data_IF_597623674988
#
_entry.id   IF_597623674988
#
_cell.length_a   1.000
_cell.length_b   1.000
_cell.length_c   1.000
_cell.angle_alpha   90.00
_cell.angle_beta   90.00
_cell.angle_gamma   90.00
#
_symmetry.space_group_name_H-M   'P 1'
#
loop_
_entity.id
_entity.type
_entity.pdbx_description
1 polymer ?
#
# COMPACT_ATOMS: atom_id res chain seq x y z
N UNK A 1 -7.29 34.25 12.04
CA UNK A 1 -6.31 34.07 10.82
C UNK A 1 -6.66 33.66 9.67
N UNK A 2 -6.89 33.47 8.55
CA UNK A 2 -7.21 32.87 8.08
C UNK A 2 -7.65 31.16 7.46
N UNK A 3 -8.51 30.09 7.75
CA UNK A 3 -8.58 29.02 7.41
C UNK A 3 -8.73 29.02 5.65
N UNK A 4 -7.30 27.88 5.64
CA UNK A 4 -7.14 27.86 3.81
C UNK A 4 -8.01 26.48 3.57
N UNK A 5 -9.51 26.85 3.34
CA UNK A 5 -9.65 26.09 2.52
C UNK A 5 -9.12 25.75 1.68
N UNK A 6 -8.28 24.83 1.22
CA UNK A 6 -7.89 24.46 -0.28
C UNK A 6 -8.82 24.22 -1.52
N UNK A 7 -9.56 24.96 -2.07
CA UNK A 7 -9.54 25.09 -3.55
C UNK A 7 -8.80 24.66 -4.20
N UNK A 8 -8.84 23.04 -4.57
CA UNK A 8 -8.07 22.67 -5.30
C UNK A 8 -8.05 23.92 -6.63
N UNK A 9 -6.69 24.37 -7.26
CA UNK A 9 -6.83 25.25 -8.26
C UNK A 9 -7.12 24.51 -9.15
N UNK A 10 -8.28 24.91 -10.01
CA UNK A 10 -8.97 23.69 -10.94
C UNK A 10 -8.37 23.98 -12.41
N UNK A 11 -7.16 23.13 -12.48
CA UNK A 11 -6.57 22.42 -13.24
C UNK A 11 -7.70 22.00 -14.29
N UNK A 12 -8.70 22.53 -15.25
CA UNK A 12 -9.61 21.40 -15.54
C UNK A 12 -9.08 19.87 -16.36
N UNK A 13 -9.50 19.24 -15.40
CA UNK A 13 -10.08 17.93 -15.96
C UNK A 13 -11.70 17.99 -15.86
N UNK A 14 -12.65 18.49 -16.98
CA UNK A 14 -13.51 18.39 -16.82
C UNK A 14 -13.77 17.21 -18.00
N UNK A 15 -13.72 16.19 -17.50
CA UNK A 15 -13.97 14.90 -18.42
C UNK A 15 -14.86 13.58 -17.30
N UNK A 16 -16.30 14.59 -16.61
CA UNK A 16 -16.40 13.84 -16.01
C UNK A 16 -16.85 12.73 -16.90
N UNK A 17 -16.56 11.67 -16.95
CA UNK A 17 -16.93 9.93 -17.36
C UNK A 17 -18.32 9.99 -16.98
N UNK A 18 -19.42 10.15 -18.12
CA UNK A 18 -20.46 9.32 -17.52
C UNK A 18 -20.67 8.05 -17.47
N UNK A 19 -20.47 7.84 -15.71
CA UNK A 19 -20.57 6.61 -15.88
C UNK A 19 -21.76 5.36 -15.89
N UNK A 20 -21.80 5.01 -16.52
CA UNK A 20 -23.12 4.32 -16.74
C UNK A 20 -23.85 3.97 -15.53
N UNK A 21 -25.09 3.65 -15.63
CA UNK A 21 -25.58 2.93 -14.08
C UNK A 21 -26.02 1.58 -14.12
N UNK A 22 -25.00 1.25 -14.67
CA UNK A 22 -25.05 -0.25 -15.29
C UNK A 22 -23.86 -0.74 -14.24
N UNK A 23 -22.66 0.16 -14.59
CA UNK A 23 -21.40 -0.08 -13.78
C UNK A 23 -21.30 0.25 -12.64
N UNK A 24 -22.38 1.48 -11.67
CA UNK A 24 -22.34 1.87 -10.26
C UNK A 24 -23.17 0.53 -9.87
N UNK A 25 -24.21 0.06 -10.55
CA UNK A 25 -24.83 -0.75 -9.73
C UNK A 25 -23.75 -2.28 -9.68
N UNK A 26 -22.86 -2.75 -10.62
CA UNK A 26 -21.84 -3.78 -10.57
C UNK A 26 -20.83 -3.46 -9.80
N UNK A 27 -20.62 -2.00 -9.30
CA UNK A 27 -19.33 -1.38 -7.85
C UNK A 27 -19.99 -1.84 -6.89
N UNK A 28 -21.59 -1.20 -6.61
CA UNK A 28 -22.38 -0.96 -5.31
C UNK A 28 -22.45 -2.47 -5.12
N UNK A 29 -22.54 -3.61 -5.89
CA UNK A 29 -23.25 -4.79 -5.41
C UNK A 29 -21.87 -5.62 -5.21
N UNK A 30 -20.47 -5.26 -5.58
CA UNK A 30 -19.40 -6.16 -5.17
C UNK A 30 -18.98 -5.07 -3.72
N UNK A 31 -19.06 -3.89 -3.36
CA UNK A 31 -19.05 -3.27 -2.33
C UNK A 31 -19.31 -4.08 -1.12
N UNK A 32 -20.83 -4.09 -1.33
CA UNK A 32 -21.86 -4.77 -0.42
C UNK A 32 -21.53 -5.95 0.00
N UNK A 33 -20.92 -6.88 -1.39
CA UNK A 33 -21.07 -8.69 -1.07
C UNK A 33 -19.44 -8.09 0.06
N UNK A 34 -18.80 -7.70 -0.71
CA UNK A 34 -17.13 -7.22 0.42
C UNK A 34 -17.61 -7.33 1.80
N UNK A 35 -18.38 -6.23 2.11
CA UNK A 35 -19.08 -5.37 3.32
C UNK A 35 -19.63 -6.79 4.30
N UNK A 36 -20.38 -7.50 3.83
CA UNK A 36 -21.44 -8.11 4.30
C UNK A 36 -21.06 -9.92 4.38
N UNK A 37 -20.38 -10.07 3.54
CA UNK A 37 -19.69 -11.23 3.38
C UNK A 37 -18.20 -11.52 3.52
N UNK A 38 -17.54 -10.35 2.74
CA UNK A 38 -15.85 -10.90 2.93
C UNK A 38 -15.65 -10.50 4.87
N UNK A 39 -16.66 -9.35 5.09
CA UNK A 39 -16.06 -8.87 7.14
C UNK A 39 -16.18 -10.60 7.88
N UNK A 40 -17.17 -11.60 7.16
CA UNK A 40 -17.77 -12.33 8.32
C UNK A 40 -16.94 -14.00 7.51
N UNK A 41 -16.03 -13.46 6.61
CA UNK A 41 -15.22 -14.96 5.73
C UNK A 41 -13.87 -15.06 6.12
N UNK A 42 -13.24 -16.12 6.77
CA UNK A 42 -12.22 -16.19 6.95
C UNK A 42 -11.21 -16.36 5.70
N UNK A 43 -9.76 -15.65 6.00
CA UNK A 43 -9.02 -15.74 4.92
C UNK A 43 -7.48 -16.72 5.02
N UNK A 44 -8.10 -17.67 5.93
CA UNK A 44 -6.59 -18.52 6.95
C UNK A 44 -7.40 -20.04 6.40
N UNK A 45 -7.37 -19.92 5.38
CA UNK A 45 -7.66 -21.40 4.46
C UNK A 45 -5.86 -21.76 4.10
N UNK A 46 -5.50 -22.48 4.46
CA UNK A 46 -4.20 -23.43 4.51
C UNK A 46 -4.53 -24.42 2.61
N UNK A 47 -4.15 -24.10 2.26
CA UNK A 47 -4.38 -24.99 0.97
C UNK A 47 -3.31 -25.84 0.77
N UNK A 48 -2.72 -27.02 0.65
CA UNK A 48 -2.03 -28.03 0.77
C UNK A 48 -0.64 -27.79 -0.22
N UNK A 49 -1.63 -27.17 -1.65
CA UNK A 49 -0.88 -26.74 -2.97
C UNK A 49 -1.23 -25.31 -3.57
N UNK A 50 -0.31 -24.65 -3.47
CA UNK A 50 0.07 -23.19 -3.93
C UNK A 50 -0.01 -23.06 -5.34
N UNK A 51 -1.30 -23.28 -6.21
CA UNK A 51 -0.94 -23.03 -7.58
C UNK A 51 -1.71 -21.52 -8.10
N UNK A 52 -1.78 -21.45 -9.52
CA UNK A 52 -1.69 -20.33 -10.37
C UNK A 52 -3.25 -20.54 -10.18
N UNK A 53 -3.72 -19.30 -10.66
CA UNK A 53 -5.42 -19.54 -10.92
C UNK A 53 -5.42 -19.40 -12.40
N UNK A 54 -6.64 -20.56 -12.71
CA UNK A 54 -6.54 -20.51 -14.19
C UNK A 54 -6.69 -19.50 -14.96
N UNK A 55 -7.04 -18.64 -14.56
CA UNK A 55 -6.94 -17.42 -15.59
C UNK A 55 -5.72 -16.62 -15.87
N UNK A 56 -4.42 -17.20 -15.04
CA UNK A 56 -3.26 -16.70 -15.14
C UNK A 56 -2.53 -16.43 -16.32
N UNK A 57 -2.72 -15.01 -16.76
CA UNK A 57 -2.05 -14.68 -18.11
C UNK A 57 -0.58 -14.00 -17.59
N UNK A 58 0.91 -14.61 -18.50
CA UNK A 58 1.97 -14.42 -18.16
C UNK A 58 2.43 -13.27 -18.82
N UNK A 59 1.71 -12.60 -19.95
CA UNK A 59 2.15 -11.62 -20.62
C UNK A 59 1.60 -9.85 -19.43
N UNK A 60 0.31 -10.44 -19.12
CA UNK A 60 -0.44 -9.19 -18.57
C UNK A 60 0.23 -9.54 -17.07
N UNK A 61 1.09 -10.44 -16.79
CA UNK A 61 2.04 -10.93 -14.93
C UNK A 61 2.72 -9.50 -15.53
N UNK A 62 3.49 -10.09 -16.74
CA UNK A 62 5.29 -9.18 -17.20
C UNK A 62 5.18 -7.32 -16.79
N UNK A 63 3.84 -7.11 -17.64
CA UNK A 63 3.13 -5.78 -17.74
C UNK A 63 3.27 -5.42 -16.68
N UNK A 64 2.39 -5.75 -15.24
CA UNK A 64 2.54 -5.56 -14.06
C UNK A 64 3.68 -5.78 -13.10
N UNK A 65 4.87 -6.56 -13.58
CA UNK A 65 6.08 -6.20 -12.99
C UNK A 65 6.96 -5.02 -13.58
N UNK A 66 6.81 -4.66 -14.74
CA UNK A 66 6.99 -3.86 -15.77
C UNK A 66 6.67 -2.15 -15.14
N UNK A 67 5.72 -2.06 -14.95
CA UNK A 67 5.20 -0.94 -13.89
C UNK A 67 5.88 -0.60 -12.95
N UNK A 68 6.19 -1.33 -12.35
CA UNK A 68 6.91 -1.07 -10.68
C UNK A 68 8.09 -0.60 -11.12
N UNK A 69 8.84 -2.08 -12.26
CA UNK A 69 10.20 -1.32 -12.52
C UNK A 69 10.54 0.31 -12.59
N UNK A 70 9.52 0.34 -13.48
CA UNK A 70 9.27 1.87 -14.22
C UNK A 70 9.19 2.86 -13.21
N UNK A 71 8.51 2.43 -11.77
CA UNK A 71 7.51 3.10 -11.11
C UNK A 71 8.16 3.19 -9.33
N UNK A 72 9.00 2.44 -9.36
CA UNK A 72 9.37 1.72 -8.12
C UNK A 72 9.79 2.92 -7.02
N UNK A 73 10.18 4.35 -6.89
CA UNK A 73 9.57 5.41 -6.03
C UNK A 73 8.22 5.45 -6.08
N UNK A 74 7.77 6.03 -6.95
CA UNK A 74 6.10 6.12 -6.71
C UNK A 74 5.60 5.25 -6.30
N UNK A 75 5.19 4.05 -7.00
CA UNK A 75 4.42 3.04 -6.15
C UNK A 75 5.00 2.85 -4.79
N UNK A 76 6.09 3.09 -4.03
CA UNK A 76 6.59 3.03 -3.15
C UNK A 76 5.83 3.66 -1.92
N UNK A 77 5.92 4.77 -2.54
CA UNK A 77 5.25 5.91 -1.42
C UNK A 77 3.58 5.73 -1.36
N UNK A 78 3.49 5.44 -2.63
CA UNK A 78 1.58 5.00 -2.86
C UNK A 78 1.36 3.81 -1.87
N UNK A 79 2.05 2.76 -1.82
CA UNK A 79 2.20 1.43 -0.77
C UNK A 79 2.43 2.23 0.07
N UNK A 80 3.52 2.79 1.07
CA UNK A 80 3.24 3.19 2.43
C UNK A 80 1.87 4.41 2.83
N UNK A 81 1.43 5.06 1.98
CA UNK A 81 0.19 6.00 2.47
C UNK A 81 -1.18 5.11 2.57
N UNK A 82 -0.60 3.97 1.48
CA UNK A 82 -2.21 2.29 1.79
C UNK A 82 -1.67 1.72 2.82
N UNK A 83 -0.54 1.76 3.37
CA UNK A 83 -0.10 1.10 4.76
C UNK A 83 -0.56 2.15 6.17
N UNK A 84 -0.42 3.14 6.15
CA UNK A 84 -1.08 3.91 6.93
C UNK A 84 -2.38 3.72 6.98
N UNK A 85 -3.32 4.15 5.93
CA UNK A 85 -4.66 3.74 6.00
C UNK A 85 -4.84 2.56 6.47
N UNK A 86 -4.30 1.20 6.46
CA UNK A 86 -4.60 -0.10 7.28
C UNK A 86 -4.36 -0.21 8.38
N UNK A 87 -3.73 0.72 8.80
CA UNK A 87 -3.49 0.96 10.55
C UNK A 87 -4.48 2.00 11.46
N UNK A 88 -5.52 2.11 10.25
CA UNK A 88 -7.13 2.98 10.79
C UNK A 88 -7.96 1.99 11.50
N UNK A 89 -7.38 1.04 10.15
CA UNK A 89 -8.76 -0.11 9.96
C UNK A 89 -8.29 -0.98 11.34
N UNK A 90 -9.65 -1.12 12.41
CA UNK A 90 -9.69 -1.77 13.84
C UNK A 90 -9.44 -3.00 13.75
N UNK A 91 -9.87 -3.89 12.88
CA UNK A 91 -9.63 -5.59 12.61
C UNK A 91 -8.39 -6.03 12.53
N UNK A 92 -7.48 -4.75 11.59
CA UNK A 92 -6.14 -5.30 10.64
C UNK A 92 -5.04 -4.77 12.00
N UNK A 93 -5.53 -3.42 13.02
CA UNK A 93 -4.61 -2.61 13.21
C UNK A 93 -4.69 -3.72 15.00
N UNK A 94 -5.87 -4.29 15.54
CA UNK A 94 -5.66 -5.10 16.49
C UNK A 94 -4.74 -6.56 16.58
N UNK A 95 -5.07 -7.26 14.90
CA UNK A 95 -3.84 -8.20 14.73
C UNK A 95 -2.58 -8.15 14.56
N UNK A 96 -2.19 -6.72 13.58
CA UNK A 96 -1.49 -6.03 14.48
C UNK A 96 -0.19 -5.41 15.41
N UNK A 97 -1.06 -5.62 16.52
CA UNK A 97 -0.70 -5.09 17.47
C UNK A 97 -0.23 -6.64 18.21
N UNK A 98 -1.72 -7.71 17.96
CA UNK A 98 -1.55 -8.74 18.44
C UNK A 98 -0.17 -9.29 18.49
N UNK A 99 1.09 -9.36 17.45
CA UNK A 99 1.73 -10.07 16.90
C UNK A 99 3.06 -9.33 17.50
N UNK A 100 3.00 -7.85 18.20
CA UNK A 100 4.12 -7.50 18.91
C UNK A 100 5.08 -7.15 17.91
N UNK A 101 5.46 -7.33 16.49
CA UNK A 101 6.22 -7.33 15.38
C UNK A 101 5.86 -5.75 14.94
N UNK A 102 5.80 -4.97 15.43
CA UNK A 102 5.50 -3.61 14.93
C UNK A 102 5.66 -2.69 15.89
N UNK A 103 5.19 -2.63 17.43
CA UNK A 103 4.43 -2.19 18.75
C UNK A 103 6.11 -0.53 18.48
N UNK A 104 6.94 -0.55 18.05
CA UNK A 104 8.33 0.21 18.28
C UNK A 104 9.32 0.22 16.70
N UNK A 105 10.00 1.36 16.65
CA UNK A 105 10.47 1.83 15.65
C UNK A 105 11.26 0.26 15.10
N UNK A 106 12.31 0.08 16.12
CA UNK A 106 12.92 -1.31 15.73
C UNK A 106 12.44 -2.64 15.37
N UNK A 107 11.47 -3.12 15.85
CA UNK A 107 10.94 -4.07 15.67
C UNK A 107 9.95 -4.09 14.16
N UNK A 108 9.02 -2.58 14.13
CA UNK A 108 8.78 -1.91 12.90
C UNK A 108 9.39 -2.10 11.71
N UNK A 109 10.92 -1.85 12.30
CA UNK A 109 12.06 -1.85 10.69
C UNK A 109 11.87 -3.22 10.08
N UNK A 110 12.05 -4.26 10.98
CA UNK A 110 12.47 -5.51 10.55
C UNK A 110 11.00 -6.23 9.64
N UNK A 111 9.83 -5.53 10.63
CA UNK A 111 8.99 -6.01 9.89
C UNK A 111 8.43 -5.37 8.56
N UNK A 112 9.24 -4.11 8.12
CA UNK A 112 8.40 -3.82 7.02
C UNK A 112 9.26 -3.57 6.05
N UNK A 113 10.73 -3.78 6.42
CA UNK A 113 11.78 -4.35 5.46
C UNK A 113 11.74 -5.45 5.02
N UNK A 114 11.23 -6.79 5.60
CA UNK A 114 10.88 -7.92 5.31
C UNK A 114 8.99 -7.82 4.85
N UNK A 115 8.81 -7.05 4.75
CA UNK A 115 7.39 -7.02 3.45
C UNK A 115 7.68 -6.15 2.23
N UNK A 116 8.89 -5.20 2.37
CA UNK A 116 9.40 -4.58 1.31
C UNK A 116 10.46 -5.33 0.38
N UNK A 117 10.69 -6.53 0.95
CA UNK A 117 11.77 -7.14 0.63
C UNK A 117 10.77 -8.41 -0.42
N UNK A 118 9.84 -9.10 0.10
CA UNK A 118 8.78 -10.01 -0.36
C UNK A 118 8.18 -9.30 -1.31
N UNK A 119 7.59 -8.12 -1.23
CA UNK A 119 7.04 -7.07 -2.08
C UNK A 119 7.78 -7.70 -3.32
N UNK A 120 9.47 -6.81 -3.43
CA UNK A 120 10.09 -6.76 -4.49
C UNK A 120 10.61 -8.44 -5.09
N UNK A 121 10.66 -9.22 -4.57
CA UNK A 121 10.50 -10.91 -5.15
C UNK A 121 9.80 -11.01 -6.07
N UNK A 122 8.51 -10.36 -5.37
CA UNK A 122 7.04 -10.65 -6.25
C UNK A 122 7.20 -10.04 -7.72
N UNK A 123 7.56 -8.52 -7.27
CA UNK A 123 7.81 -7.69 -8.70
C UNK A 123 8.94 -8.25 -9.30
N UNK A 124 10.19 -8.89 -9.04
CA UNK A 124 11.16 -9.63 -9.94
C UNK A 124 10.98 -10.78 -10.57
N UNK A 125 10.50 -11.65 -9.98
CA UNK A 125 10.44 -13.22 -10.39
C UNK A 125 9.31 -13.64 -11.27
N UNK A 126 9.34 -14.63 -12.04
CA UNK A 126 7.86 -15.01 -12.45
C UNK A 126 7.77 -16.07 -11.90
N UNK A 127 6.36 -17.00 -11.83
CA UNK A 127 6.28 -18.51 -11.28
C UNK A 127 6.54 -19.38 -12.56
N UNK A 128 7.84 -19.73 -12.15
CA UNK A 128 8.95 -21.02 -12.85
C UNK A 128 8.82 -21.79 -11.59
N UNK A 129 8.69 -23.20 -12.11
CA UNK A 129 9.27 -24.23 -11.26
C UNK A 129 10.91 -23.94 -10.17
N UNK A 130 10.75 -23.88 -9.01
CA UNK A 130 11.29 -23.46 -7.96
C UNK A 130 11.27 -22.55 -7.94
N UNK A 131 10.44 -21.13 -8.68
CA UNK A 131 10.44 -19.61 -8.08
C UNK A 131 10.14 -19.50 -7.13
N UNK A 132 11.58 -18.27 -6.75
CA UNK A 132 11.27 -17.17 -5.22
C UNK A 132 10.24 -16.63 -5.10
N UNK A 133 9.36 -16.46 -6.21
CA UNK A 133 8.09 -16.17 -5.98
C UNK A 133 7.32 -17.31 -5.23
N UNK A 134 7.36 -18.20 -5.31
CA UNK A 134 6.75 -18.96 -4.40
C UNK A 134 7.22 -19.14 -2.92
N UNK A 135 8.10 -19.00 -3.29
CA UNK A 135 8.38 -19.57 -1.47
C UNK A 135 8.46 -18.54 -0.66
N UNK A 136 8.03 -17.41 -1.56
CA UNK A 136 8.24 -16.03 -1.12
C UNK A 136 6.33 -16.04 -0.54
N UNK A 137 5.61 -16.15 -1.88
CA UNK A 137 3.96 -16.38 -1.12
C UNK A 137 3.38 -17.14 -0.39
N UNK A 138 4.27 -18.48 -0.47
CA UNK A 138 3.97 -19.58 0.96
C UNK A 138 4.48 -19.21 2.19
N UNK A 139 5.67 -18.52 2.03
CA UNK A 139 5.96 -18.02 3.65
C UNK A 139 4.90 -16.92 4.02
N UNK A 140 4.27 -16.09 3.20
CA UNK A 140 3.87 -14.75 3.19
C UNK A 140 2.37 -15.30 3.62
N UNK A 141 1.45 -16.09 3.10
CA UNK A 141 0.28 -16.86 2.69
C UNK A 141 0.41 -17.62 4.28
N UNK A 142 1.56 -18.21 5.06
CA UNK A 142 1.81 -18.87 6.24
C UNK A 142 1.65 -18.17 7.18
N UNK A 143 2.25 -17.55 7.24
CA UNK A 143 2.46 -15.56 8.60
C UNK A 143 0.96 -15.30 8.62
N UNK A 144 -0.03 -15.05 7.73
CA UNK A 144 -1.06 -14.57 7.91
C UNK A 144 -1.99 -15.93 8.68
N UNK A 145 -1.76 -16.96 7.98
CA UNK A 145 -2.77 -17.70 8.52
C UNK A 145 -2.58 -18.35 10.16
N UNK A 146 -1.17 -18.48 10.59
CA UNK A 146 -0.71 -18.49 11.38
C UNK A 146 -1.37 -17.05 12.62
N UNK A 147 -0.96 -16.45 12.03
CA UNK A 147 -1.22 -14.76 12.72
C UNK A 147 -3.04 -14.85 13.13
N UNK A 148 -4.11 -15.06 11.98
CA UNK A 148 -5.03 -15.18 12.06
C UNK A 148 -5.13 -16.38 13.15
N UNK A 149 -5.12 -17.80 12.76
CA UNK A 149 -5.60 -18.10 14.15
C UNK A 149 -5.02 -18.23 15.47
N UNK A 150 -4.28 -17.69 15.47
CA UNK A 150 -3.34 -17.05 16.79
C UNK A 150 -4.42 -16.18 17.77
N UNK A 151 -4.49 -14.96 16.89
CA UNK A 151 -5.30 -14.02 17.15
C UNK A 151 -7.00 -14.73 17.23
N UNK A 152 -7.15 -15.40 16.73
CA UNK A 152 -8.75 -15.96 17.10
C UNK A 152 -8.72 -16.69 18.24
N UNK A 153 -7.92 -17.60 18.80
CA UNK A 153 -7.78 -18.27 19.89
C UNK A 153 -7.65 -17.05 20.99
N UNK A 154 -6.90 -16.15 20.93
CA UNK A 154 -6.60 -15.05 21.81
C UNK A 154 -8.41 -14.28 21.58
N UNK A 155 -9.34 -14.45 21.17
CA UNK A 155 -10.45 -13.88 21.18
C UNK A 155 -10.50 -12.07 20.37
N UNK A 156 -9.44 -11.99 19.94
CA UNK A 156 -9.03 -10.81 19.37
C UNK A 156 -9.66 -10.43 18.00
N UNK A 157 -10.04 -11.63 17.23
CA UNK A 157 -10.87 -11.99 15.91
C UNK A 157 -9.74 -12.70 14.94
N UNK A 158 -10.42 -12.83 13.62
CA UNK A 158 -9.51 -13.71 12.89
C UNK A 158 -9.08 -12.59 11.92
N UNK A 159 -8.31 -12.74 10.64
CA UNK A 159 -8.03 -11.75 9.22
C UNK A 159 -9.31 -12.48 8.51
N UNK A 160 -10.27 -11.75 8.17
CA UNK A 160 -10.83 -11.82 7.41
C UNK A 160 -11.18 -11.64 5.62
N UNK A 161 -11.57 -11.84 5.00
CA UNK A 161 -11.53 -11.51 3.10
C UNK A 161 -11.87 -9.93 3.18
N UNK A 162 -12.26 -9.34 4.00
CA UNK A 162 -12.60 -7.74 3.86
C UNK A 162 -11.14 -7.46 4.15
N UNK A 163 -10.12 -7.69 4.92
CA UNK A 163 -9.21 -7.22 5.65
C UNK A 163 -7.89 -7.79 4.67
N UNK A 164 -8.25 -8.96 3.84
CA UNK A 164 -7.01 -8.91 2.75
C UNK A 164 -7.54 -8.15 1.54
N UNK A 165 -8.56 -7.98 1.25
CA UNK A 165 -8.90 -6.54 -0.04
C UNK A 165 -8.73 -5.52 0.69
N UNK A 166 -9.09 -5.40 1.57
CA UNK A 166 -8.23 -3.35 1.77
C UNK A 166 -6.86 -3.80 1.91
N UNK A 167 -6.01 -4.96 2.43
CA UNK A 167 -4.46 -5.07 2.25
C UNK A 167 -4.21 -4.83 1.25
N UNK A 168 -5.12 -5.46 -0.16
CA UNK A 168 -4.84 -5.38 -1.39
C UNK A 168 -5.10 -3.85 -1.85
N UNK A 169 -5.76 -2.73 -1.45
CA UNK A 169 -6.05 -1.45 -2.06
C UNK A 169 -4.81 -0.56 -0.88
N UNK A 170 -4.41 -1.24 0.01
CA UNK A 170 -3.03 -0.87 0.64
C UNK A 170 -1.43 -0.99 -0.05
N UNK A 171 -2.01 -1.83 -1.08
CA UNK A 171 -0.77 -2.09 -1.97
C UNK A 171 -1.08 -1.08 -3.80
N UNK A 172 -1.93 -0.80 -4.31
CA UNK A 172 -2.10 -0.80 -4.90
C UNK A 172 -2.96 0.14 -5.44
N UNK A 173 -4.18 0.68 -4.10
CA UNK A 173 -5.22 1.57 -4.60
C UNK A 173 -4.64 2.95 -4.87
N UNK A 174 -4.04 3.44 -4.09
CA UNK A 174 -3.07 4.71 -4.23
C UNK A 174 -2.70 4.84 -5.74
N UNK A 175 -2.23 3.56 -6.11
CA UNK A 175 -1.81 4.25 -7.55
C UNK A 175 -2.49 3.82 -8.68
N UNK A 176 -3.69 3.29 -8.10
CA UNK A 176 -4.59 2.89 -8.99
C UNK A 176 -5.34 4.70 -8.98
N UNK A 177 -5.57 5.21 -8.00
CA UNK A 177 -6.44 6.85 -7.82
C UNK A 177 -5.51 7.70 -7.75
N UNK A 178 -4.42 7.41 -7.67
CA UNK A 178 -3.49 8.99 -7.54
C UNK A 178 -2.32 8.43 -8.59
N UNK A 179 -2.68 8.17 -9.77
CA UNK A 179 -1.81 7.95 -10.81
C UNK A 179 -0.80 9.01 -11.35
N UNK A 180 -1.83 10.16 -11.36
CA UNK A 180 -1.58 11.48 -12.13
C UNK A 180 -0.70 12.30 -10.85
N UNK A 181 -1.47 12.53 -9.84
CA UNK A 181 -0.69 13.17 -9.03
C UNK A 181 0.60 12.65 -8.45
N UNK A 182 0.42 11.47 -8.61
CA UNK A 182 1.89 11.10 -7.73
C UNK A 182 3.05 10.83 -8.95
N UNK A 183 2.90 11.37 -10.10
CA UNK A 183 3.58 10.93 -11.27
C UNK A 183 3.44 9.60 -11.48
N UNK A 184 2.97 8.45 -11.94
CA UNK A 184 3.00 7.53 -11.99
C UNK A 184 2.87 7.03 -13.51
N UNK A 185 3.98 6.59 -14.68
CA UNK A 185 4.49 6.19 -16.03
C UNK A 185 3.94 5.11 -16.26
N UNK A 186 2.60 5.57 -17.04
CA UNK A 186 1.74 3.63 -17.21
C UNK A 186 0.75 4.47 -18.03
N UNK A 187 0.72 3.32 -19.36
CA UNK A 187 -0.67 3.17 -20.07
C UNK A 187 -1.53 2.43 -19.50
N UNK A 188 -2.77 2.03 -20.70
CA UNK A 188 -4.10 1.40 -20.22
C UNK A 188 -3.90 0.21 -20.14
N UNK A 189 -2.79 -0.35 -20.93
CA UNK A 189 -2.34 -1.72 -20.79
C UNK A 189 -1.82 -2.39 -19.70
N UNK A 190 -0.86 -1.53 -19.34
CA UNK A 190 0.22 -1.73 -18.11
C UNK A 190 -0.73 -1.75 -16.96
N UNK A 191 -1.53 -0.81 -16.62
CA UNK A 191 -2.57 -0.45 -15.72
C UNK A 191 -3.46 -1.91 -15.41
N UNK A 192 -3.93 -2.43 -16.56
CA UNK A 192 -4.40 -3.71 -16.87
C UNK A 192 -3.79 -4.92 -16.06
N UNK A 193 -1.99 -4.93 -16.95
CA UNK A 193 -1.46 -5.70 -16.34
C UNK A 193 -1.10 -5.52 -14.65
N UNK A 194 -0.99 -4.43 -14.21
CA UNK A 194 -0.67 -4.41 -12.77
C UNK A 194 -1.84 -4.90 -12.08
N UNK A 195 -2.86 -4.74 -12.64
CA UNK A 195 -4.42 -5.30 -12.16
C UNK A 195 -3.82 -6.77 -11.78
N UNK A 196 -3.98 -7.28 -13.31
CA UNK A 196 -3.59 -8.59 -13.70
C UNK A 196 -2.82 -9.53 -12.40
N UNK A 197 -1.44 -8.54 -12.30
CA UNK A 197 -0.33 -9.04 -11.23
C UNK A 197 -1.29 -9.17 -10.08
N UNK A 198 -1.88 -7.81 -9.24
CA UNK A 198 -2.59 -8.00 -8.30
C UNK A 198 -3.70 -9.03 -7.63
N UNK A 199 -4.40 -9.31 -8.88
CA UNK A 199 -5.11 -10.16 -9.16
C UNK A 199 -4.42 -11.94 -8.87
N UNK A 200 -3.31 -11.81 -9.30
CA UNK A 200 -2.65 -13.07 -8.95
C UNK A 200 -2.35 -13.57 -7.73
N UNK A 201 -1.71 -12.26 -7.31
CA UNK A 201 -0.29 -12.07 -5.95
C UNK A 201 -1.75 -12.45 -4.69
N UNK A 202 -3.23 -11.80 -5.17
CA UNK A 202 -3.85 -11.63 -3.93
C UNK A 202 -4.90 -13.00 -3.62
N UNK A 203 -4.94 -13.73 -4.89
CA UNK A 203 -5.63 -15.29 -4.63
C UNK A 203 -4.41 -16.24 -4.23
N UNK A 204 -2.88 -16.29 -4.33
CA UNK A 204 -1.95 -16.75 -4.55
C UNK A 204 -2.00 -16.65 -2.36
N UNK A 205 -2.22 -15.51 -2.17
CA UNK A 205 -1.85 -14.83 -0.62
C UNK A 205 -3.49 -15.71 0.24
N UNK A 206 -4.81 -16.23 -0.76
CA UNK A 206 -5.96 -16.81 -0.06
C UNK A 206 -6.83 -15.73 -0.18
N UNK A 207 -7.03 -14.63 -1.09
CA UNK A 207 -8.13 -13.93 -1.12
C UNK A 207 -8.89 -14.61 -2.32
N UNK A 208 -10.17 -14.89 -1.95
CA UNK A 208 -11.36 -15.32 -2.84
C UNK A 208 -11.58 -14.28 -4.16
N UNK A 209 -11.64 -14.86 -5.29
CA UNK A 209 -12.11 -14.29 -6.43
C UNK A 209 -13.29 -13.32 -6.48
N UNK A 210 -14.18 -13.51 -5.65
CA UNK A 210 -15.23 -12.80 -5.21
C UNK A 210 -14.91 -11.39 -4.61
N UNK A 211 -14.29 -11.71 -3.80
CA UNK A 211 -13.51 -10.71 -2.72
C UNK A 211 -12.27 -10.07 -3.06
N UNK A 212 -11.56 -10.42 -4.66
CA UNK A 212 -10.34 -9.88 -5.08
C UNK A 212 -10.55 -8.19 -5.74
N UNK A 213 -10.29 -7.11 -4.89
CA UNK A 213 -10.34 -5.95 -5.81
C UNK A 213 -9.87 -5.91 -7.41
N UNK A 214 -8.71 -7.14 -7.70
CA UNK A 214 -8.63 -6.93 -8.98
C UNK A 214 -9.11 -7.70 -10.27
N UNK A 215 -10.00 -8.26 -9.76
CA UNK A 215 -10.94 -8.94 -10.37
C UNK A 215 -12.28 -8.46 -10.87
N UNK A 216 -11.91 -7.96 -12.04
CA UNK A 216 -13.00 -7.03 -13.03
C UNK A 216 -11.88 -6.18 -13.99
N UNK A 217 -12.37 -5.00 -14.56
CA UNK A 217 -11.66 -3.98 -15.46
C UNK A 217 -10.87 -2.95 -14.78
N UNK A 218 -10.28 -2.81 -14.84
CA UNK A 218 -9.11 -0.89 -14.27
C UNK A 218 -10.48 0.03 -13.94
N UNK A 219 -11.29 0.20 -14.59
CA UNK A 219 -12.48 1.30 -14.28
C UNK A 219 -12.96 0.46 -13.26
N UNK A 220 -13.60 -0.59 -13.00
CA UNK A 220 -14.68 -1.10 -12.09
C UNK A 220 -13.49 -0.79 -10.79
N UNK A 221 -12.76 -1.53 -10.81
CA UNK A 221 -11.51 -1.74 -9.86
C UNK A 221 -11.33 -0.67 -9.08
N UNK A 222 -10.80 0.79 -10.11
CA UNK A 222 -10.49 2.47 -9.74
C UNK A 222 -11.90 2.53 -8.93
N UNK A 223 -13.33 2.90 -9.72
CA UNK A 223 -14.46 2.91 -8.60
C UNK A 223 -14.58 2.30 -7.43
N UNK A 224 -14.37 0.67 -7.46
CA UNK A 224 -14.45 0.07 -5.90
C UNK A 224 -13.39 0.90 -5.11
N UNK A 225 -12.16 0.63 -5.42
CA UNK A 225 -11.16 1.46 -4.68
C UNK A 225 -11.30 2.74 -3.89
N UNK A 226 -11.97 4.23 -4.92
CA UNK A 226 -12.31 4.89 -4.83
C UNK A 226 -13.63 4.96 -3.17
N UNK A 227 -14.68 4.13 -3.47
CA UNK A 227 -15.94 3.46 -2.64
C UNK A 227 -14.97 3.41 -1.87
N UNK A 228 -13.93 2.22 -1.55
CA UNK A 228 -13.38 2.07 -0.13
C UNK A 228 -12.78 3.10 0.53
N UNK A 229 -12.05 3.84 0.12
CA UNK A 229 -11.60 5.19 0.26
C UNK A 229 -12.65 5.65 1.28
N UNK A 230 -13.34 6.42 0.26
CA UNK A 230 -14.76 7.58 0.52
C UNK A 230 -15.15 6.64 2.03
N UNK A 231 -15.61 5.73 2.20
CA UNK A 231 -16.19 4.66 2.79
C UNK A 231 -16.08 4.24 4.45
N UNK A 232 -14.52 4.02 4.19
CA UNK A 232 -13.60 3.11 5.18
C UNK A 232 -12.73 3.93 5.81
N UNK A 233 -11.64 3.79 4.62
CA UNK A 233 -10.62 4.74 5.44
C UNK A 233 -10.42 6.20 5.61
N UNK A 234 -11.55 7.09 4.76
CA UNK A 234 -11.70 8.23 5.45
C UNK A 234 -11.90 8.37 6.83
N UNK A 235 -13.55 7.37 6.99
CA UNK A 235 -14.48 8.08 8.48
C UNK A 235 -13.25 6.96 9.13
N UNK A 236 -12.56 5.99 9.24
CA UNK A 236 -11.49 4.92 10.48
C UNK A 236 -10.59 6.39 10.60
N UNK A 237 -9.62 7.04 9.42
CA UNK A 237 -8.77 8.17 9.45
C UNK A 237 -9.03 9.38 10.34
N UNK A 238 -10.23 9.77 10.23
CA UNK A 238 -10.06 10.91 11.27
C UNK A 238 -10.95 10.68 12.24
N UNK A 239 -11.38 9.59 13.11
CA UNK A 239 -11.02 8.97 14.44
C UNK A 239 -9.79 9.15 14.66
N UNK A 240 -8.60 9.06 14.58
CA UNK A 240 -7.22 9.88 15.02
C UNK A 240 -7.35 8.73 16.24
N UNK A 241 -7.55 7.10 16.26
CA UNK A 241 -6.85 6.77 17.70
C UNK A 241 -5.88 6.60 18.23
N UNK A 242 -5.55 6.18 19.12
CA UNK A 242 -4.40 6.42 20.34
C UNK A 242 -3.14 5.54 19.70
N UNK A 243 -3.92 4.19 19.28
CA UNK A 243 -2.99 3.18 19.21
C UNK A 243 -2.35 3.08 17.87
N UNK A 244 -3.71 3.69 16.70
CA UNK A 244 -3.09 4.57 15.42
C UNK A 244 -2.05 5.49 15.09
N UNK A 245 -2.29 6.66 16.00
CA UNK A 245 -0.76 7.39 16.55
C UNK A 245 0.51 6.81 16.76
N UNK A 246 -0.04 5.36 17.95
CA UNK A 246 1.88 4.57 18.40
C UNK A 246 2.29 3.98 16.82
N UNK A 247 1.12 3.12 16.45
CA UNK A 247 1.97 2.20 15.34
C UNK A 247 2.42 2.81 14.24
N UNK A 248 1.53 4.16 14.01
CA UNK A 248 2.17 4.91 12.41
C UNK A 248 3.50 5.37 13.05
N UNK A 249 3.69 5.91 14.17
CA UNK A 249 4.80 6.24 15.13
C UNK A 249 5.64 5.64 14.56
N UNK A 250 5.78 4.80 15.09
CA UNK A 250 6.69 2.81 14.93
C UNK A 250 7.32 2.52 13.50
N UNK A 251 5.89 2.32 13.07
CA UNK A 251 5.89 2.53 10.99
C UNK A 251 6.74 3.27 10.43
N UNK A 252 7.09 4.44 10.62
CA UNK A 252 7.39 6.38 10.30
C UNK A 252 8.48 5.83 10.35
N UNK A 253 9.19 6.25 11.29
CA UNK A 253 10.33 5.87 12.52
C UNK A 253 11.00 4.83 11.99
N UNK A 254 10.47 3.71 11.88
CA UNK A 254 11.17 2.23 11.79
C UNK A 254 11.60 2.27 10.42
N UNK A 255 10.57 3.05 9.24
CA UNK A 255 11.10 3.05 7.92
C UNK A 255 12.09 4.10 7.74
N UNK A 256 12.60 4.75 8.07
CA UNK A 256 13.82 6.52 8.02
C UNK A 256 14.76 5.52 8.10
N UNK A 257 15.58 4.51 8.42
CA UNK A 257 16.34 3.94 7.77
C UNK A 257 16.94 3.19 6.52
N UNK A 258 15.80 3.27 6.09
CA UNK A 258 15.67 2.69 4.89
C UNK A 258 15.48 4.13 3.55
N UNK A 259 14.20 4.62 4.24
CA UNK A 259 14.52 6.22 3.38
C UNK A 259 14.46 7.48 4.33
N UNK A 260 15.32 8.28 4.36
CA UNK A 260 15.53 8.70 5.33
C UNK A 260 14.83 10.68 5.22
N UNK A 261 14.29 10.21 3.99
CA UNK A 261 12.61 11.25 3.61
C UNK A 261 12.02 11.25 4.21
N UNK A 262 11.66 9.90 4.52
CA UNK A 262 10.32 9.52 5.55
C UNK A 262 10.33 10.05 6.84
N UNK A 263 9.78 11.52 6.60
CA UNK A 263 9.75 12.15 7.90
C UNK A 263 8.24 11.78 8.57
N UNK A 264 7.89 11.08 9.99
CA UNK A 264 6.56 11.11 10.45
C UNK A 264 5.52 11.93 10.06
N UNK A 265 5.46 13.16 10.22
CA UNK A 265 4.64 14.34 10.50
C UNK A 265 4.30 14.90 8.97
N UNK A 266 5.05 15.32 8.43
CA UNK A 266 5.53 15.57 6.84
C UNK A 266 4.12 14.39 6.19
N UNK A 267 4.71 12.90 6.44
CA UNK A 267 4.42 12.06 5.41
C UNK A 267 2.86 11.85 5.49
N UNK A 268 2.04 11.88 7.09
CA UNK A 268 0.79 11.95 6.88
C UNK A 268 -0.10 12.98 6.67
N UNK A 269 0.60 14.36 6.37
CA UNK A 269 0.15 15.62 5.74
C UNK A 269 -0.08 15.00 4.54
N UNK A 270 1.08 14.16 3.82
CA UNK A 270 1.37 14.14 2.42
C UNK A 270 0.11 12.92 2.20
N UNK A 271 -0.27 11.67 2.87
CA UNK A 271 -1.60 11.30 3.22
C UNK A 271 -2.29 11.60 2.33
N UNK A 272 -2.39 12.49 3.34
CA UNK A 272 -3.82 13.52 3.41
C UNK A 272 -4.02 14.51 2.20
N UNK A 273 -3.36 15.09 1.82
CA UNK A 273 -3.40 15.62 0.17
C UNK A 273 -3.73 14.19 -0.67
N UNK A 274 -2.58 13.20 -0.95
CA UNK A 274 -3.12 11.97 -1.47
C UNK A 274 -4.49 11.74 -1.30
N UNK A 275 -5.68 11.08 -0.60
CA UNK A 275 -6.42 11.46 0.12
C UNK A 275 -7.71 12.37 -0.42
N UNK A 276 -7.05 13.41 -0.55
CA UNK A 276 -7.90 14.75 -0.88
C UNK A 276 -7.71 15.02 -2.52
N UNK A 277 -6.39 14.23 -3.60
CA UNK A 277 -6.73 14.43 -4.79
C UNK A 277 -7.56 12.78 -5.36
N UNK A 278 -7.35 11.89 -4.55
CA UNK A 278 -8.64 10.47 -5.02
C UNK A 278 -10.14 10.97 -4.72
N UNK A 279 -10.01 11.65 -3.85
CA UNK A 279 -11.65 12.06 -3.38
C UNK A 279 -11.47 13.31 -3.47
N UNK A 280 -11.88 14.08 -5.01
CA UNK A 280 -12.77 15.43 -5.10
C UNK A 280 -13.75 16.09 -4.66
N UNK A 281 -14.91 15.42 -4.32
CA UNK A 281 -16.27 15.80 -4.12
C UNK A 281 -16.22 15.47 -2.60
N UNK A 282 -15.72 15.13 -1.85
CA UNK A 282 -16.04 15.07 -0.38
C UNK A 282 -16.52 16.01 -0.12
N UNK A 283 -17.80 15.83 1.39
CA UNK A 283 -17.93 16.22 2.62
C UNK A 283 -17.35 16.10 3.73
N UNK A 284 -16.67 15.03 3.37
CA UNK A 284 -15.78 14.94 5.07
C UNK A 284 -14.50 15.97 5.09
N UNK A 285 -14.71 17.04 5.50
CA UNK A 285 -13.38 18.12 5.98
C UNK A 285 -11.55 17.15 6.20
N UNK A 286 -10.88 16.65 5.30
CA UNK A 286 -9.85 16.15 5.82
C UNK A 286 -9.60 17.08 6.56
N UNK A 287 -8.45 17.51 8.01
CA UNK A 287 -7.91 18.71 8.67
C UNK A 287 -6.39 18.65 8.31
N UNK A 288 -6.20 19.15 7.28
CA UNK A 288 -4.43 19.19 6.88
C UNK A 288 -4.01 20.88 7.75
N UNK A 289 -3.97 20.46 8.68
CA UNK A 289 -2.70 21.14 9.63
C UNK A 289 -1.39 21.25 9.33
N UNK A 290 -0.62 21.79 8.83
CA UNK A 290 0.65 22.40 8.23
C UNK A 290 0.82 23.11 9.36
N UNK A 291 0.36 23.70 10.18
CA UNK A 291 0.82 24.57 10.99
C UNK A 291 1.86 24.40 12.38
N UNK A 292 1.39 23.56 12.76
CA UNK A 292 2.35 22.64 13.96
C UNK A 292 3.13 21.95 13.61
N UNK A 293 3.96 21.79 12.39
CA UNK A 293 4.84 21.00 11.83
C UNK A 293 6.11 21.87 11.83
N UNK A 294 6.97 21.38 12.83
CA UNK A 294 8.29 22.47 12.74
C UNK A 294 8.80 22.57 11.41
N UNK A 295 10.06 23.13 11.30
CA UNK A 295 10.97 24.43 9.95
C UNK A 295 11.14 22.98 9.03
N UNK A 296 12.16 21.96 9.79
CA UNK A 296 12.49 20.59 8.70
C UNK A 296 10.86 19.84 8.43
N UNK A 297 10.28 19.66 9.05
CA UNK A 297 8.74 18.70 8.72
C UNK A 297 8.54 19.83 7.64
N UNK A 298 7.94 21.01 7.40
CA UNK A 298 7.63 21.80 6.67
C UNK A 298 8.42 21.75 5.34
N UNK A 299 9.68 21.82 5.39
CA UNK A 299 10.82 21.40 3.98
C UNK A 299 10.57 20.15 3.37
N UNK A 300 10.44 18.99 4.76
CA UNK A 300 10.56 17.57 3.78
C UNK A 300 9.23 17.55 3.06
N UNK A 301 7.93 18.00 3.65
CA UNK A 301 6.68 17.98 2.89
C UNK A 301 6.48 18.77 1.55
N UNK A 302 7.56 20.26 1.99
CA UNK A 302 7.36 20.54 0.45
C UNK A 302 7.94 20.57 -0.60
N UNK A 303 8.92 19.79 0.13
CA UNK A 303 10.10 18.65 -0.58
C UNK A 303 9.43 17.61 -1.25
N UNK A 304 8.35 16.82 -0.85
CA UNK A 304 7.63 15.63 -1.44
C UNK A 304 6.67 16.01 -2.28
N UNK A 305 5.70 17.15 -1.90
CA UNK A 305 5.05 17.95 -2.91
C UNK A 305 5.45 18.38 -4.39
N UNK A 306 6.74 18.95 -3.95
CA UNK A 306 7.61 19.95 -5.41
C UNK A 306 7.88 18.62 -6.37
N UNK A 307 8.33 17.22 -5.65
CA UNK A 307 8.94 16.51 -6.36
C UNK A 307 7.60 15.85 -7.45
N UNK A 308 6.52 15.32 -6.35
CA UNK A 308 5.01 14.99 -7.11
C UNK A 308 4.69 15.33 -7.99
N UNK A 309 4.44 17.11 -7.93
CA UNK A 309 3.69 18.00 -8.44
C UNK A 309 5.00 18.49 -9.62
N UNK A 310 5.42 18.58 -9.78
CA UNK A 310 6.53 19.69 -11.19
C UNK A 310 8.12 18.86 -11.36
N UNK A 311 8.41 17.34 -10.54
CA UNK A 311 9.54 16.33 -11.31
C UNK A 311 9.21 15.41 -11.80
N UNK A 312 8.10 15.11 -11.70
CA UNK A 312 7.21 13.23 -11.76
C UNK A 312 6.62 13.10 -12.67
N UNK A 313 5.96 14.24 -12.79
CA UNK A 313 4.51 14.76 -13.83
C UNK A 313 5.19 14.03 -15.46
N UNK A 314 4.22 13.10 -16.18
CA UNK A 314 4.53 12.22 -17.35
C UNK A 314 4.93 12.95 -18.19
N UNK A 315 4.15 14.20 -18.48
CA UNK A 315 4.60 14.97 -19.62
C UNK A 315 5.55 15.87 -19.92
N UNK A 316 6.41 15.88 -18.97
CA UNK A 316 7.25 16.82 -19.11
C UNK A 316 8.66 15.92 -18.97
N UNK A 317 9.64 16.05 -20.37
CA UNK A 317 10.55 15.39 -20.71
C UNK A 317 11.60 15.45 -19.87
N UNK A 318 11.99 16.07 -18.62
CA UNK A 318 13.06 16.49 -18.22
C UNK A 318 12.31 14.56 -16.78
N UNK A 319 10.98 14.59 -16.73
CA UNK A 319 10.57 13.53 -15.49
C UNK A 319 11.31 12.46 -15.73
N UNK A 320 11.65 12.28 -17.01
CA UNK A 320 12.28 10.69 -17.45
C UNK A 320 13.71 10.51 -16.82
N UNK A 321 14.62 12.14 -15.95
CA UNK A 321 15.85 11.96 -15.26
C UNK A 321 16.04 11.88 -14.14
N UNK A 322 14.58 12.52 -13.65
CA UNK A 322 14.12 12.64 -11.85
C UNK A 322 13.38 10.97 -11.63
N UNK A 323 12.54 10.61 -12.41
CA UNK A 323 12.06 9.20 -12.24
C UNK A 323 13.14 8.16 -12.24
N UNK A 324 14.50 8.63 -13.08
CA UNK A 324 15.51 7.47 -13.17
C UNK A 324 16.39 7.68 -11.74
N UNK A 325 16.73 8.76 -11.42
CA UNK A 325 17.03 9.52 -9.93
C UNK A 325 16.29 9.00 -8.71
N UNK A 326 15.14 8.86 -8.83
CA UNK A 326 14.18 8.82 -7.42
C UNK A 326 14.04 7.50 -7.50
N UNK A 327 13.47 6.44 -8.61
CA UNK A 327 13.89 5.42 -8.19
C UNK A 327 15.24 4.48 -8.24
N UNK A 328 16.30 4.79 -8.83
CA UNK A 328 17.70 4.11 -8.35
C UNK A 328 18.29 4.67 -6.93
N UNK A 329 18.12 5.60 -6.21
CA UNK A 329 18.14 5.88 -5.00
C UNK A 329 17.02 4.96 -4.03
N UNK A 330 15.84 4.90 -4.61
CA UNK A 330 15.40 3.53 -3.59
C UNK A 330 15.90 2.11 -3.92
N UNK A 331 15.96 1.86 -4.84
CA UNK A 331 16.76 0.56 -5.41
C UNK A 331 18.27 0.27 -4.19
N UNK A 332 18.58 1.35 -4.34
CA UNK A 332 19.97 1.41 -3.27
C UNK A 332 19.84 0.88 -2.09
N UNK A 333 18.03 2.03 -1.51
CA UNK A 333 18.02 1.84 0.00
C UNK A 333 17.40 0.37 0.08
N UNK A 334 16.99 -0.32 -0.66
CA UNK A 334 16.33 -1.74 -0.39
C UNK A 334 17.54 -2.50 -1.06
N UNK A 335 18.69 -2.51 -1.74
CA UNK A 335 19.87 -3.02 -1.33
C UNK A 335 20.61 -3.05 -0.55
N UNK A 336 21.08 -1.79 0.67
CA UNK A 336 21.26 -1.60 1.74
C UNK A 336 20.82 -2.03 2.55
N UNK A 337 19.41 -1.77 3.06
CA UNK A 337 18.56 -2.53 3.82
C UNK A 337 18.67 -4.15 3.58
N UNK A 338 18.57 -4.68 2.47
CA UNK A 338 19.01 -6.44 2.30
C UNK A 338 20.79 -6.53 2.67
N UNK A 339 21.63 -6.32 2.56
CA UNK A 339 23.22 -6.39 2.57
C UNK A 339 23.91 -5.55 3.67
N UNK A 340 23.43 -4.29 3.20
CA UNK A 340 24.54 -3.33 4.70
C UNK A 340 23.48 -2.66 5.14
N UNK A 341 22.63 -3.18 6.40
CA UNK A 341 21.96 -2.10 6.98
C UNK A 341 22.59 -0.61 7.86
N UNK A 342 23.17 -0.24 7.71
CA UNK A 342 24.34 1.07 8.02
C UNK A 342 23.11 1.81 8.65
N UNK A 343 22.40 2.61 8.53
CA UNK A 343 21.71 3.22 8.90
C UNK A 343 20.87 2.66 10.55
N UNK A 344 20.01 1.41 9.83
CA UNK A 344 19.51 0.68 11.08
C UNK A 344 20.85 -0.19 12.01
N UNK A 345 22.17 -0.10 11.52
CA UNK A 345 23.04 -0.49 12.25
C UNK A 345 23.17 0.93 13.32
N UNK A 346 23.43 1.63 13.09
CA UNK A 346 24.17 3.11 14.20
C UNK A 346 22.80 3.01 14.95
N UNK A 347 21.45 2.94 14.47
CA UNK A 347 19.90 3.66 14.92
C UNK A 347 19.92 2.51 16.43
N UNK A 348 20.25 0.77 15.56
CA UNK A 348 19.29 -0.23 16.91
C UNK A 348 20.39 -1.34 16.91
N UNK A 349 21.43 -1.03 16.31
CA UNK A 349 22.72 -1.94 16.76
C UNK A 349 22.65 -3.41 15.65
N UNK A 350 24.21 -3.82 15.28
CA UNK A 350 23.75 -4.99 13.94
C UNK A 350 23.13 -5.78 14.50
N UNK A 351 23.19 -6.31 15.49
CA UNK A 351 22.41 -8.21 16.34
C UNK A 351 20.53 -7.79 15.72
N UNK A 352 20.41 -6.75 16.13
CA UNK A 352 18.52 -6.06 16.42
C UNK A 352 18.33 -5.69 14.36
N UNK A 353 19.62 -5.19 14.02
CA UNK A 353 19.31 -4.51 12.04
C UNK A 353 19.32 -5.99 11.25
N UNK A 354 19.82 -7.09 11.42
CA UNK A 354 19.90 -8.49 10.48
C UNK A 354 18.85 -8.94 10.62
N UNK A 355 17.98 -9.79 9.54
CA UNK A 355 16.76 -10.09 9.77
C UNK A 355 16.80 -11.02 8.34
N UNK A 356 16.31 -12.52 8.72
CA UNK A 356 16.09 -13.58 7.67
C UNK A 356 14.82 -13.14 7.10
N UNK A 357 14.42 -12.64 5.97
CA UNK A 357 13.20 -12.33 5.63
C UNK A 357 11.71 -13.95 5.65
N UNK A 358 12.41 -15.06 4.82
CA UNK A 358 12.27 -15.93 5.41
C UNK A 358 12.28 -17.16 6.86
N UNK A 359 12.80 -16.39 7.52
CA UNK A 359 12.95 -16.82 9.03
C UNK A 359 11.69 -16.45 10.05
N UNK A 360 11.15 -17.34 10.19
CA UNK A 360 9.59 -16.66 11.50
C UNK A 360 10.00 -17.22 12.62
N UNK A 361 10.16 -15.74 13.14
CA UNK A 361 9.95 -15.17 14.68
C UNK A 361 8.93 -15.22 15.44
N UNK A 362 8.17 -15.96 16.57
CA UNK A 362 7.05 -15.91 16.94
C UNK A 362 7.80 -16.45 18.46
N UNK A 363 8.65 -15.30 18.89
CA UNK A 363 9.08 -15.34 20.43
C UNK A 363 7.97 -14.37 21.06
#
# INVERSE_FOLDING_TARGET
MKFQKIICDSYVLQKSEEFEQTEYDAVEKRLQLLLKEGSKTPADFDESEMTLPDYYDPVKFRLGQNVFRKNIFTMMIAKLSGLLLLLTVPSILDILKFTKQSGNPCTAFRRYAATILHTCIWYKNSPDEDSELFVSLKNVRKKHCIASKRSCEAGIGRISQLDMALTQFGFMGFTLLCADYLGVATNDEELDGLLHFWRVIGRTLGTEERFNLCNGTVKESKALCRRLLEEIFVPYYTKKSKDFEEMSNALLEGLWPINPFVNNKSFRIFTCHLIASAIPNNNHSLDIDDTSLSLYSKIILYLQLFVHKHLLPVHYWWSSIFRAHFNNQMKIGFYLTEKFPFLAYILYGRKRSYFNIYKFHFD
#
